data_IF_258698768041
#
_entry.id   IF_258698768041
#
_cell.length_a   1.000
_cell.length_b   1.000
_cell.length_c   1.000
_cell.angle_alpha   90.00
_cell.angle_beta   90.00
_cell.angle_gamma   90.00
#
_symmetry.space_group_name_H-M   'P 1'
#
loop_
_entity.id
_entity.type
_entity.pdbx_description
1 polymer ?
#
# COMPACT_ATOMS: atom_id res chain seq x y z
N UNK A 1 -12.36 2.81 -12.58
CA UNK A 1 -12.81 4.07 -12.92
C UNK A 1 -13.32 4.62 -11.08
N UNK A 2 -12.32 5.59 -10.68
CA UNK A 2 -12.26 6.07 -9.31
C UNK A 2 -13.10 7.10 -9.81
N UNK A 3 -14.35 6.81 -9.18
CA UNK A 3 -15.84 7.09 -8.40
C UNK A 3 -15.78 7.67 -7.34
N UNK A 4 -14.98 9.27 -7.32
CA UNK A 4 -14.37 10.14 -6.45
C UNK A 4 -15.80 10.09 -5.48
N UNK A 5 -15.80 9.33 -4.63
CA UNK A 5 -16.88 9.32 -3.62
C UNK A 5 -16.47 9.70 -2.18
N UNK A 6 -15.46 10.01 -1.94
CA UNK A 6 -14.43 10.38 -0.69
C UNK A 6 -15.06 11.18 -0.14
N UNK A 7 -14.90 11.18 1.46
CA UNK A 7 -15.01 12.35 2.44
C UNK A 7 -13.06 11.81 3.07
N UNK A 8 -12.14 12.92 3.04
CA UNK A 8 -10.92 12.82 3.46
C UNK A 8 -10.42 14.45 3.57
N UNK A 9 -9.90 15.00 4.59
CA UNK A 9 -8.98 15.64 4.78
C UNK A 9 -7.66 15.68 4.84
N UNK A 10 -6.53 16.32 4.77
CA UNK A 10 -5.49 16.36 5.19
C UNK A 10 -4.64 17.19 5.66
N UNK A 11 -3.93 17.76 6.44
CA UNK A 11 -3.25 18.71 6.82
C UNK A 11 -1.47 18.38 6.19
N UNK A 12 -1.34 19.52 5.28
CA UNK A 12 0.33 20.05 5.17
C UNK A 12 0.68 20.97 6.06
N UNK A 13 1.82 20.55 7.25
CA UNK A 13 1.51 21.61 8.05
C UNK A 13 2.98 22.07 7.23
N UNK A 14 2.73 23.47 7.48
CA UNK A 14 3.58 24.76 6.64
C UNK A 14 3.94 25.77 7.44
N UNK A 15 4.51 26.94 7.11
CA UNK A 15 4.61 28.32 7.59
C UNK A 15 3.57 29.02 6.67
N UNK A 16 3.36 30.43 7.07
CA UNK A 16 2.02 31.19 6.30
C UNK A 16 2.60 31.47 4.78
N UNK A 17 4.48 31.76 4.75
CA UNK A 17 4.51 31.80 2.97
C UNK A 17 4.78 30.46 2.20
N UNK A 18 5.00 29.17 2.76
CA UNK A 18 4.82 27.82 2.44
C UNK A 18 3.20 27.73 1.89
N UNK A 19 2.60 28.16 3.05
CA UNK A 19 0.70 27.81 2.60
C UNK A 19 0.42 28.80 1.60
N UNK A 20 1.01 30.16 1.02
CA UNK A 20 0.65 31.15 0.09
C UNK A 20 0.89 30.32 -1.31
N UNK A 21 2.22 29.75 -0.90
CA UNK A 21 2.66 29.19 -2.15
C UNK A 21 2.07 27.86 -2.96
N UNK A 22 1.19 27.47 -1.92
CA UNK A 22 0.44 25.98 -2.11
C UNK A 22 -0.76 26.90 -2.70
N UNK A 23 -1.09 27.77 -1.97
CA UNK A 23 -2.83 28.39 -2.46
C UNK A 23 -2.35 28.59 -3.79
N UNK A 24 -1.14 29.35 -4.57
CA UNK A 24 -1.12 29.58 -5.37
C UNK A 24 -0.86 28.45 -6.50
N UNK A 25 0.12 27.71 -6.39
CA UNK A 25 0.14 26.42 -7.07
C UNK A 25 -1.22 25.73 -7.24
N UNK A 26 -2.12 25.64 -6.75
CA UNK A 26 -2.86 25.32 -6.27
C UNK A 26 -4.17 25.40 -7.25
N UNK A 27 -3.94 26.88 -7.38
CA UNK A 27 -4.99 27.75 -8.32
C UNK A 27 -4.45 28.02 -9.56
N UNK A 28 -3.21 27.69 -9.91
CA UNK A 28 -2.24 27.32 -11.35
C UNK A 28 -2.58 26.19 -11.75
N UNK A 29 -3.07 24.88 -11.12
CA UNK A 29 -3.59 23.61 -11.22
C UNK A 29 -5.11 23.68 -11.69
N UNK A 30 -5.73 24.75 -11.08
CA UNK A 30 -7.49 24.26 -11.63
C UNK A 30 -8.07 25.69 -12.69
N UNK A 31 -6.78 26.38 -13.08
CA UNK A 31 -6.96 27.07 -14.07
C UNK A 31 -5.87 27.16 -15.02
N UNK A 32 -5.78 26.12 -14.96
CA UNK A 32 -3.87 26.52 -15.96
C UNK A 32 -4.16 27.67 -17.30
N UNK A 33 -3.02 28.16 -17.29
CA UNK A 33 -2.67 28.66 -17.79
C UNK A 33 -1.32 27.45 -19.16
N UNK A 34 -2.14 27.51 -20.57
CA UNK A 34 -1.41 26.42 -21.53
C UNK A 34 -0.09 26.75 -21.85
N UNK A 35 0.22 27.90 -21.64
CA UNK A 35 1.81 27.63 -21.87
C UNK A 35 2.74 28.43 -21.19
N UNK A 36 2.49 28.55 -19.55
CA UNK A 36 2.68 28.24 -18.46
C UNK A 36 3.24 26.76 -18.11
N UNK A 37 2.08 26.14 -18.28
CA UNK A 37 2.47 24.71 -18.10
C UNK A 37 2.99 23.73 -18.94
N UNK A 38 3.18 23.92 -20.28
CA UNK A 38 3.94 23.46 -21.37
C UNK A 38 5.53 24.23 -21.12
N UNK A 39 5.89 25.60 -20.74
CA UNK A 39 6.55 25.86 -20.19
C UNK A 39 7.53 24.68 -18.80
N UNK A 40 7.00 24.65 -18.01
CA UNK A 40 7.27 23.51 -17.05
C UNK A 40 7.70 22.38 -17.12
N UNK A 41 6.74 21.66 -18.15
CA UNK A 41 6.63 20.26 -19.01
C UNK A 41 7.93 20.26 -19.45
N UNK A 42 8.59 21.21 -20.35
CA UNK A 42 9.52 21.29 -21.02
C UNK A 42 10.45 21.05 -20.45
N UNK A 43 10.92 21.85 -19.46
CA UNK A 43 11.97 21.91 -18.44
C UNK A 43 12.69 20.26 -18.01
N UNK A 44 14.00 19.84 -18.72
CA UNK A 44 14.72 18.85 -18.39
C UNK A 44 14.75 18.31 -16.54
N UNK A 45 14.49 19.51 -15.92
CA UNK A 45 14.99 19.77 -14.32
C UNK A 45 13.98 20.64 -13.92
N UNK A 46 14.30 20.76 -12.60
CA UNK A 46 13.59 21.77 -11.37
C UNK A 46 14.83 22.98 -11.12
N UNK A 47 15.51 22.37 -11.57
CA UNK A 47 16.86 23.78 -11.53
C UNK A 47 16.30 25.03 -12.08
N UNK A 48 16.37 26.13 -10.72
CA UNK A 48 15.71 27.49 -11.42
C UNK A 48 14.16 27.62 -11.37
N UNK A 49 13.68 26.29 -11.42
CA UNK A 49 12.06 26.83 -10.83
C UNK A 49 12.05 27.32 -9.33
N UNK A 50 10.81 28.12 -9.37
CA UNK A 50 10.28 28.38 -7.64
C UNK A 50 9.54 27.14 -7.56
N UNK A 51 9.61 27.12 -5.78
CA UNK A 51 8.79 26.25 -4.91
C UNK A 51 7.26 25.69 -5.77
N UNK A 52 6.61 27.06 -6.41
CA UNK A 52 5.39 27.10 -6.91
C UNK A 52 5.16 26.46 -8.30
N UNK A 53 6.27 26.33 -8.98
CA UNK A 53 6.27 25.75 -10.38
C UNK A 53 6.59 24.10 -10.53
N UNK A 54 7.85 24.39 -9.08
CA UNK A 54 8.18 22.64 -8.97
C UNK A 54 7.04 21.69 -8.40
N UNK A 55 5.50 22.18 -7.65
CA UNK A 55 4.36 21.93 -6.79
C UNK A 55 3.29 21.49 -8.11
N UNK A 56 3.51 22.61 -9.38
CA UNK A 56 2.80 22.20 -10.69
C UNK A 56 3.15 21.20 -11.41
N UNK A 57 4.70 21.59 -11.82
CA UNK A 57 5.33 20.39 -12.48
C UNK A 57 5.07 19.26 -12.44
N UNK A 58 5.58 18.71 -10.73
CA UNK A 58 5.27 17.15 -9.87
C UNK A 58 3.93 17.11 -10.64
N UNK A 59 2.54 17.86 -10.39
CA UNK A 59 1.22 17.39 -10.19
C UNK A 59 1.13 17.07 -11.60
N UNK A 60 1.45 17.99 -12.61
CA UNK A 60 1.06 17.71 -14.14
C UNK A 60 1.61 16.37 -14.46
N UNK A 61 2.99 15.89 -14.54
CA UNK A 61 4.04 15.18 -15.11
C UNK A 61 3.42 13.45 -14.37
N UNK A 62 3.11 13.79 -13.02
CA UNK A 62 2.22 12.54 -12.57
C UNK A 62 1.40 12.46 -12.28
N UNK A 63 -0.02 13.01 -13.31
CA UNK A 63 -1.16 13.18 -13.07
C UNK A 63 -1.63 11.35 -13.97
N UNK A 64 -2.82 10.67 -13.33
CA UNK A 64 -3.17 9.60 -13.35
C UNK A 64 -3.63 9.59 -14.79
N UNK A 65 -4.28 10.62 -15.56
CA UNK A 65 -4.71 10.82 -16.98
C UNK A 65 -4.04 11.01 -17.77
N UNK A 66 -2.63 11.48 -17.23
CA UNK A 66 -1.68 12.21 -18.32
C UNK A 66 -0.90 10.55 -19.85
N UNK A 67 -0.83 11.53 -20.86
CA UNK A 67 -0.78 10.44 -21.78
C UNK A 67 0.52 11.06 -22.17
N UNK A 68 1.54 10.43 -22.94
CA UNK A 68 2.74 11.13 -23.19
C UNK A 68 2.44 11.79 -24.80
N UNK A 69 1.10 11.91 -25.56
CA UNK A 69 1.52 12.41 -26.23
C UNK A 69 0.61 14.27 -25.90
N UNK A 70 0.01 14.24 -24.77
CA UNK A 70 -1.08 15.28 -24.63
C UNK A 70 -0.77 15.35 -23.48
N UNK A 71 -1.34 16.78 -22.45
CA UNK A 71 -1.87 16.90 -21.72
C UNK A 71 -3.29 17.47 -21.64
N UNK A 72 -4.26 16.80 -21.09
CA UNK A 72 -5.87 17.22 -21.12
C UNK A 72 -5.92 18.83 -20.83
N UNK A 73 -6.38 19.15 -22.08
CA UNK A 73 -7.17 20.80 -21.32
C UNK A 73 -7.77 21.02 -20.62
N UNK A 74 -8.17 20.35 -19.75
CA UNK A 74 -9.02 19.76 -18.44
C UNK A 74 -8.67 19.02 -17.76
N UNK A 75 -7.44 18.97 -16.93
CA UNK A 75 -7.57 18.38 -15.70
C UNK A 75 -8.11 18.52 -14.35
N UNK A 76 -9.38 17.96 -14.51
CA UNK A 76 -10.44 17.84 -12.84
C UNK A 76 -9.72 16.76 -11.51
N UNK A 77 -8.90 18.06 -11.18
CA UNK A 77 -8.07 17.83 -9.54
C UNK A 77 -9.45 17.01 -8.54
N UNK A 78 -10.78 17.48 -8.73
CA UNK A 78 -11.71 17.33 -7.97
C UNK A 78 -10.77 17.26 -6.46
N UNK A 79 -10.15 18.25 -5.89
CA UNK A 79 -9.87 18.69 -4.28
C UNK A 79 -9.81 19.65 -4.08
N UNK A 80 -9.87 19.83 -3.22
CA UNK A 80 -10.23 21.66 -2.78
C UNK A 80 -8.70 22.13 -1.42
N UNK A 81 -8.59 23.10 -0.99
CA UNK A 81 -7.75 23.56 -0.17
C UNK A 81 -7.80 24.75 0.22
N UNK A 82 -7.24 24.90 1.73
CA UNK A 82 -7.77 26.21 2.27
C UNK A 82 -6.70 26.49 3.35
N UNK A 83 -5.90 27.43 3.86
CA UNK A 83 -4.52 27.86 4.50
C UNK A 83 -5.42 28.21 6.09
N UNK A 84 -4.99 26.94 6.90
CA UNK A 84 -5.15 27.48 8.24
C UNK A 84 -3.67 27.96 9.36
N UNK A 85 -3.86 27.92 10.64
CA UNK A 85 -2.97 28.46 11.28
C UNK A 85 -2.12 27.45 11.24
N UNK A 86 -2.14 25.66 10.95
CA UNK A 86 -1.34 24.98 11.40
C UNK A 86 -0.53 25.04 9.53
N UNK A 87 -0.78 25.39 8.89
CA UNK A 87 -0.14 25.17 7.45
C UNK A 87 -1.41 25.04 6.06
N UNK A 88 -1.44 24.16 4.90
CA UNK A 88 -2.36 24.06 4.34
C UNK A 88 -3.39 22.99 4.27
N UNK A 89 -4.85 22.87 4.59
CA UNK A 89 -5.52 21.98 4.82
C UNK A 89 -6.20 21.33 3.05
N UNK A 90 -6.15 20.46 2.79
CA UNK A 90 -5.97 19.70 1.86
C UNK A 90 -7.66 18.99 2.21
N UNK A 91 -8.85 19.10 1.61
CA UNK A 91 -10.31 18.52 1.53
C UNK A 91 -11.01 18.92 0.23
N UNK A 92 -12.34 18.59 0.45
CA UNK A 92 -13.24 19.31 -0.64
C UNK A 92 -14.51 18.83 -0.32
N UNK A 93 -14.96 20.35 -0.53
CA UNK A 93 -16.14 21.19 0.54
C UNK A 93 -17.54 20.69 -0.70
N UNK A 94 -17.37 19.50 -1.36
CA UNK A 94 -18.72 18.98 -2.50
C UNK A 94 -18.32 17.68 -2.20
N UNK A 95 -17.63 16.70 -0.87
CA UNK A 95 -17.93 15.46 -0.88
C UNK A 95 -17.72 14.77 -2.24
N UNK A 96 -16.53 15.01 -3.18
CA UNK A 96 -16.18 14.16 -4.45
C UNK A 96 -14.79 14.22 -4.34
N UNK A 97 -14.25 13.97 -2.73
CA UNK A 97 -12.60 14.05 -2.96
C UNK A 97 -11.96 13.39 -3.61
N UNK A 98 -11.12 13.50 -4.67
CA UNK A 98 -10.07 12.47 -5.19
C UNK A 98 -9.06 12.61 -4.77
N UNK A 99 -8.67 11.74 -3.76
CA UNK A 99 -7.35 11.01 -2.90
C UNK A 99 -6.33 11.09 -3.56
N UNK A 100 -6.13 10.48 -4.98
CA UNK A 100 -4.92 10.23 -5.67
C UNK A 100 -4.65 11.65 -6.25
N UNK A 101 -5.03 12.34 -6.59
CA UNK A 101 -4.68 14.24 -7.23
C UNK A 101 -4.77 14.89 -5.38
N UNK A 102 -5.28 14.75 -4.21
CA UNK A 102 -4.50 14.84 -3.16
C UNK A 102 -3.36 14.71 -2.58
N UNK A 103 -2.76 13.58 -2.44
CA UNK A 103 -1.95 12.86 -2.36
C UNK A 103 -0.39 13.55 -3.70
N UNK A 104 -1.49 13.30 -4.74
CA UNK A 104 -0.04 13.84 -5.62
C UNK A 104 0.54 15.38 -5.12
N UNK A 105 -0.41 16.30 -5.28
CA UNK A 105 -0.57 17.24 -4.65
C UNK A 105 0.27 17.85 -3.41
N UNK A 106 0.06 16.65 -1.96
CA UNK A 106 0.97 16.54 -1.13
C UNK A 106 2.46 16.17 -0.97
N UNK A 107 2.60 15.24 -1.78
CA UNK A 107 3.28 14.84 -2.50
C UNK A 107 4.78 16.05 -3.03
N UNK A 108 4.07 16.31 -3.84
CA UNK A 108 4.73 17.71 -4.57
C UNK A 108 4.96 18.96 -3.62
N UNK A 109 4.26 18.93 -2.59
CA UNK A 109 4.67 20.18 -1.95
C UNK A 109 5.83 19.61 -1.12
N UNK A 110 5.73 18.23 -0.55
CA UNK A 110 7.11 17.48 0.46
C UNK A 110 8.59 17.95 -0.31
N UNK A 111 8.21 17.76 -1.51
CA UNK A 111 9.61 17.71 -2.42
C UNK A 111 10.10 19.33 -2.85
N UNK A 112 9.34 20.69 -3.08
CA UNK A 112 9.14 21.57 -3.40
C UNK A 112 10.04 22.30 -1.80
N UNK A 113 9.37 21.92 -0.93
CA UNK A 113 9.87 22.72 0.70
C UNK A 113 11.15 21.26 0.79
N UNK A 114 11.76 20.35 0.38
CA UNK A 114 12.21 19.24 0.66
C UNK A 114 12.05 19.27 2.43
N UNK A 115 10.74 18.73 2.31
CA UNK A 115 10.76 18.01 3.78
C UNK A 115 10.30 16.53 3.90
N UNK A 116 11.16 15.89 4.83
CA UNK A 116 11.09 14.56 5.53
C UNK A 116 10.20 14.21 6.02
N UNK A 117 8.98 14.62 5.63
CA UNK A 117 7.67 13.68 6.64
C UNK A 117 6.49 12.73 5.55
N UNK A 118 5.76 12.44 6.70
CA UNK A 118 5.00 11.34 6.43
C UNK A 118 3.70 11.72 7.03
N UNK A 119 2.64 11.93 4.83
CA UNK A 119 1.48 12.79 5.38
C UNK A 119 0.21 11.43 4.97
N UNK A 120 -0.75 11.48 6.11
CA UNK A 120 -1.45 10.05 6.10
C UNK A 120 -3.21 11.01 5.98
N UNK A 121 -3.58 9.98 4.62
CA UNK A 121 -5.26 10.40 4.13
C UNK A 121 -5.32 9.14 5.08
N UNK A 122 -6.85 9.43 6.13
CA UNK A 122 -7.86 8.60 5.86
C UNK A 122 -9.32 8.75 5.22
N UNK A 123 -8.99 7.99 4.36
CA UNK A 123 -10.39 8.12 3.33
C UNK A 123 -11.46 7.25 3.77
N UNK A 124 -12.24 8.16 4.01
CA UNK A 124 -13.99 7.05 4.08
C UNK A 124 -14.51 7.37 2.27
N UNK A 125 -15.21 6.02 2.06
CA UNK A 125 -15.96 6.18 0.94
C UNK A 125 -17.47 6.40 1.13
N UNK A 126 -18.28 7.14 0.54
CA UNK A 126 -19.54 7.71 1.00
C UNK A 126 -20.70 6.90 0.61
N UNK A 127 -21.20 6.64 0.92
CA UNK A 127 -23.29 6.19 0.23
C UNK A 127 -23.75 7.03 -0.56
N UNK A 128 -23.23 8.80 -0.28
CA UNK A 128 -23.82 10.02 -0.94
C UNK A 128 -24.58 9.59 -2.47
N UNK A 129 -23.65 8.23 -3.27
CA UNK A 129 -24.55 7.71 -4.71
C UNK A 129 -25.22 6.63 -4.26
N UNK A 130 -26.05 6.40 -4.64
CA UNK A 130 -27.02 5.34 -4.65
C UNK A 130 -26.78 4.15 -6.00
N UNK A 131 -26.10 4.89 -7.22
CA UNK A 131 -25.59 3.82 -8.09
C UNK A 131 -24.72 2.95 -7.48
N UNK A 132 -23.68 2.80 -6.80
CA UNK A 132 -22.73 2.07 -6.49
C UNK A 132 -23.03 0.70 -6.23
N UNK A 133 -22.89 -0.45 -6.98
CA UNK A 133 -23.51 -1.83 -6.92
C UNK A 133 -22.29 -2.61 -5.11
N UNK A 134 -21.10 -1.78 -5.41
CA UNK A 134 -20.39 -2.36 -4.18
C UNK A 134 -20.31 -1.44 -2.81
N UNK A 135 -19.34 -2.38 -2.18
CA UNK A 135 -19.20 -1.58 -0.59
C UNK A 135 -18.92 -0.02 -0.10
N UNK A 136 -18.72 0.36 0.67
CA UNK A 136 -18.10 1.85 0.83
C UNK A 136 -16.95 1.39 1.85
N UNK A 137 -16.13 0.49 1.12
CA UNK A 137 -14.94 -0.05 2.08
C UNK A 137 -13.44 1.33 1.42
N UNK A 138 -13.25 1.93 2.95
CA UNK A 138 -12.83 3.00 3.20
C UNK A 138 -11.38 2.51 2.48
N UNK A 139 -9.94 3.51 2.38
CA UNK A 139 -8.83 3.15 2.31
C UNK A 139 -7.60 4.04 3.09
N UNK A 140 -6.62 4.04 3.03
CA UNK A 140 -5.11 4.88 3.77
C UNK A 140 -3.79 5.12 2.20
N UNK A 141 -4.10 6.06 2.44
CA UNK A 141 -2.72 6.70 1.79
C UNK A 141 -1.89 7.17 2.74
N UNK A 142 -0.57 6.98 2.49
CA UNK A 142 0.56 7.58 3.02
C UNK A 142 1.77 8.25 2.12
N UNK A 143 1.55 9.41 2.15
CA UNK A 143 2.96 10.18 1.49
C UNK A 143 4.06 10.83 1.99
N UNK A 144 5.02 10.61 1.03
CA UNK A 144 6.50 11.44 1.47
C UNK A 144 7.12 11.69 0.20
N UNK A 145 7.66 12.59 0.60
CA UNK A 145 8.66 12.75 -0.65
C UNK A 145 9.49 11.61 -1.50
N UNK A 146 9.17 10.94 -1.34
CA UNK A 146 9.98 9.83 -1.95
C UNK A 146 8.61 8.99 -2.43
N UNK A 147 7.51 8.58 -2.21
CA UNK A 147 6.69 7.52 -2.35
C UNK A 147 5.67 8.10 -1.93
N UNK A 148 4.10 7.72 -2.63
CA UNK A 148 2.59 7.80 -2.13
C UNK A 148 2.38 6.08 -2.17
N UNK A 149 1.62 5.57 -1.49
CA UNK A 149 1.82 4.09 -1.05
C UNK A 149 -0.12 3.91 -0.25
N UNK A 150 -0.55 2.99 -1.07
CA UNK A 150 -2.04 2.87 -0.75
C UNK A 150 -2.39 1.48 -0.15
N UNK A 151 -2.87 1.51 0.52
CA UNK A 151 -3.86 0.09 0.81
C UNK A 151 -5.39 0.55 1.07
N UNK A 152 -5.58 -0.64 0.95
CA UNK A 152 -7.45 -0.51 0.97
C UNK A 152 -7.86 -1.69 1.09
N UNK A 153 -9.62 -2.05 1.68
CA UNK A 153 -10.14 -3.22 1.67
C UNK A 153 -10.38 -3.78 0.51
N UNK A 154 -10.28 -3.68 -0.67
CA UNK A 154 -10.22 -4.81 -1.84
C UNK A 154 -9.52 -5.69 -1.77
N UNK A 155 -7.94 -5.24 -1.22
CA UNK A 155 -7.26 -5.92 -1.76
C UNK A 155 -7.23 -7.28 -0.91
N UNK A 156 -7.74 -6.54 0.94
CA UNK A 156 -8.01 -8.28 1.69
C UNK A 156 -9.24 -8.74 1.16
N UNK A 157 -10.24 -7.68 0.74
CA UNK A 157 -11.39 -9.07 0.13
C UNK A 157 -11.19 -9.70 -1.39
N UNK A 158 -10.74 -9.50 -1.76
CA UNK A 158 -10.17 -10.33 -2.70
C UNK A 158 -9.10 -11.41 -2.59
N UNK A 159 -8.29 -11.03 -1.68
CA UNK A 159 -7.63 -11.94 -1.15
C UNK A 159 -8.29 -13.38 -0.38
N UNK A 160 -9.51 -12.55 0.61
CA UNK A 160 -10.23 -13.93 1.35
C UNK A 160 -10.97 -14.39 0.16
N UNK A 161 -11.90 -13.89 -0.91
CA UNK A 161 -12.86 -14.02 -2.23
C UNK A 161 -12.12 -15.36 -2.63
N UNK A 162 -10.96 -15.00 -3.23
CA UNK A 162 -10.08 -16.57 -3.97
C UNK A 162 -10.01 -17.15 -2.82
N UNK A 163 -9.47 -17.21 -2.13
CA UNK A 163 -9.31 -18.61 -0.45
C UNK A 163 -10.41 -18.96 -0.25
N UNK A 164 -11.53 -18.28 -0.53
CA UNK A 164 -12.92 -18.94 -0.41
C UNK A 164 -13.20 -20.19 -1.83
N UNK A 165 -13.05 -18.96 -2.66
CA UNK A 165 -13.57 -19.90 -3.98
C UNK A 165 -12.46 -21.01 -4.15
N UNK A 166 -11.19 -21.04 -3.58
CA UNK A 166 -10.29 -22.14 -4.17
C UNK A 166 -10.35 -22.88 -2.57
N UNK A 167 -11.48 -23.34 -1.91
CA UNK A 167 -11.51 -23.32 -0.56
C UNK A 167 -10.05 -24.07 0.06
N UNK A 168 -9.49 -22.59 -0.02
CA UNK A 168 -7.99 -22.78 0.77
C UNK A 168 -7.61 -22.35 2.14
N UNK A 169 -6.79 -23.29 2.86
CA UNK A 169 -6.78 -22.16 4.41
C UNK A 169 -5.26 -22.29 4.26
N UNK A 170 -4.52 -21.34 4.81
CA UNK A 170 -3.07 -20.77 5.36
C UNK A 170 -2.96 -21.23 6.44
N UNK A 171 -1.29 -21.77 7.00
CA UNK A 171 -0.78 -21.36 7.91
C UNK A 171 0.69 -20.74 7.71
N UNK A 172 0.83 -20.47 8.97
CA UNK A 172 2.70 -20.49 9.02
C UNK A 172 3.26 -21.84 10.15
N UNK A 173 4.37 -22.35 9.44
CA UNK A 173 4.66 -23.47 9.92
C UNK A 173 6.23 -22.99 10.45
N UNK A 174 6.23 -23.81 10.97
CA UNK A 174 7.98 -23.71 11.99
C UNK A 174 8.19 -24.41 12.81
N UNK A 175 9.40 -24.97 12.93
CA UNK A 175 10.09 -26.03 13.58
C UNK A 175 11.51 -25.48 13.64
N UNK A 176 12.32 -26.34 14.73
CA UNK A 176 13.64 -25.96 15.25
C UNK A 176 14.65 -27.57 14.50
N UNK A 177 15.20 -27.64 13.80
CA UNK A 177 16.26 -29.04 13.60
C UNK A 177 17.63 -28.41 14.54
N UNK A 178 17.57 -29.91 15.49
CA UNK A 178 18.67 -29.71 16.12
C UNK A 178 20.02 -30.72 15.15
N UNK A 179 20.81 -31.16 15.89
CA UNK A 179 22.02 -31.51 15.19
C UNK A 179 23.27 -31.51 15.98
N UNK A 180 23.67 -32.38 16.88
CA UNK A 180 24.19 -32.24 18.36
C UNK A 180 23.62 -31.58 19.14
N UNK A 181 24.68 -30.64 19.43
CA UNK A 181 24.38 -29.01 20.30
C UNK A 181 23.70 -27.87 19.31
N UNK A 182 23.68 -27.96 18.17
CA UNK A 182 23.11 -26.53 17.61
C UNK A 182 22.01 -27.00 17.03
N UNK A 183 20.93 -25.44 17.03
CA UNK A 183 19.88 -25.28 16.92
C UNK A 183 19.71 -24.52 15.34
N UNK A 184 18.77 -25.15 14.42
CA UNK A 184 18.43 -24.61 13.17
C UNK A 184 17.08 -24.12 13.02
N UNK A 185 16.38 -22.91 13.16
CA UNK A 185 14.99 -22.56 13.08
C UNK A 185 15.10 -22.89 11.52
N UNK A 186 13.65 -23.39 11.21
CA UNK A 186 13.09 -23.61 9.90
C UNK A 186 12.06 -23.39 9.74
N UNK A 187 11.08 -22.14 8.84
CA UNK A 187 9.43 -21.52 8.90
C UNK A 187 9.89 -21.76 7.18
N UNK A 188 8.14 -21.82 6.79
CA UNK A 188 7.53 -22.04 5.83
C UNK A 188 6.30 -21.79 5.67
N UNK A 189 5.48 -21.35 5.10
CA UNK A 189 4.11 -21.26 4.76
C UNK A 189 3.59 -22.45 3.92
N UNK A 190 2.37 -22.70 4.72
CA UNK A 190 1.51 -23.58 4.01
C UNK A 190 0.28 -23.22 2.88
N UNK A 191 -0.26 -23.85 2.11
CA UNK A 191 -1.13 -23.80 1.19
C UNK A 191 -2.26 -25.10 1.39
N UNK A 192 -2.90 -25.23 2.43
CA UNK A 192 -3.73 -26.61 2.35
C UNK A 192 -5.31 -26.34 2.01
N UNK A 193 -6.26 -27.42 1.07
CA UNK A 193 -7.28 -27.29 0.23
C UNK A 193 -7.96 -27.67 2.01
N UNK A 194 -8.90 -26.89 2.49
CA UNK A 194 -9.89 -27.04 3.48
C UNK A 194 -10.53 -28.56 3.73
N UNK A 195 -10.63 -29.40 2.71
CA UNK A 195 -10.17 -30.92 2.74
C UNK A 195 -9.66 -31.80 3.31
N UNK A 196 -8.51 -31.27 3.33
CA UNK A 196 -7.04 -31.51 3.71
C UNK A 196 -6.74 -31.59 5.30
N UNK A 197 -6.34 -32.22 5.90
CA UNK A 197 -6.61 -32.33 7.51
C UNK A 197 -4.98 -31.17 7.46
N UNK A 198 -4.41 -30.74 7.98
CA UNK A 198 -3.36 -29.48 7.37
C UNK A 198 -2.61 -29.87 8.80
N UNK A 199 -3.03 -30.25 9.73
CA UNK A 199 -2.03 -30.72 11.35
C UNK A 199 -1.44 -32.46 10.67
N UNK A 200 -1.89 -33.27 10.07
CA UNK A 200 -1.50 -34.38 9.42
C UNK A 200 -0.59 -33.70 8.42
N UNK A 201 -0.42 -33.25 7.63
CA UNK A 201 -0.03 -32.38 6.37
C UNK A 201 0.91 -31.74 6.58
N UNK A 202 1.11 -31.45 7.81
CA UNK A 202 2.14 -30.44 8.48
C UNK A 202 3.23 -31.80 8.95
N UNK A 203 2.62 -32.14 9.55
CA UNK A 203 3.34 -33.97 10.34
C UNK A 203 4.13 -34.60 9.70
N UNK A 204 3.35 -34.64 8.02
CA UNK A 204 4.18 -35.52 6.74
C UNK A 204 5.28 -34.55 6.48
N UNK A 205 4.95 -33.36 6.35
CA UNK A 205 6.04 -32.23 5.74
C UNK A 205 7.48 -32.76 6.94
N UNK A 206 7.01 -32.68 8.41
CA UNK A 206 7.94 -32.94 9.01
C UNK A 206 8.87 -34.11 9.16
N UNK A 207 8.01 -35.26 9.17
CA UNK A 207 8.71 -36.83 8.71
C UNK A 207 9.32 -36.78 7.26
N UNK A 208 8.92 -36.05 6.28
CA UNK A 208 9.86 -35.79 5.16
C UNK A 208 10.57 -35.18 4.88
N UNK A 209 11.36 -34.35 6.01
CA UNK A 209 12.28 -33.61 5.98
C UNK A 209 13.35 -34.03 5.62
N UNK A 210 14.63 -33.55 4.97
CA UNK A 210 15.71 -34.08 4.47
C UNK A 210 15.38 -35.40 3.63
N UNK A 211 15.92 -36.25 4.27
CA UNK A 211 16.05 -37.56 3.94
C UNK A 211 14.76 -38.70 4.23
N UNK A 212 13.94 -38.22 5.33
CA UNK A 212 13.09 -38.87 5.96
C UNK A 212 13.31 -39.27 7.70
N UNK A 213 12.40 -39.24 8.58
CA UNK A 213 12.78 -39.12 9.94
C UNK A 213 11.72 -40.27 10.47
N UNK A 214 11.73 -40.65 11.71
CA UNK A 214 11.33 -41.64 12.10
C UNK A 214 10.09 -40.82 13.40
N UNK A 215 9.54 -41.20 13.67
CA UNK A 215 8.46 -40.54 15.10
C UNK A 215 9.21 -41.36 16.37
N UNK A 216 9.40 -40.83 17.12
CA UNK A 216 9.68 -41.47 18.67
C UNK A 216 8.81 -41.69 19.48
N UNK A 217 8.99 -42.58 20.97
CA UNK A 217 7.31 -42.65 21.30
C UNK A 217 7.32 -41.53 22.48
N UNK A 218 8.13 -40.03 22.37
CA UNK A 218 7.30 -39.25 22.94
C UNK A 218 6.86 -38.34 21.74
N UNK A 219 6.67 -38.62 20.36
CA UNK A 219 6.42 -37.82 19.69
C UNK A 219 7.50 -36.95 18.95
N UNK A 220 8.59 -37.20 19.24
CA UNK A 220 9.59 -36.63 18.73
C UNK A 220 10.50 -37.28 17.54
N UNK A 221 10.77 -36.26 16.38
CA UNK A 221 10.94 -36.83 14.85
C UNK A 221 12.82 -36.68 14.79
N UNK A 222 13.09 -38.07 14.24
CA UNK A 222 14.69 -38.19 14.71
C UNK A 222 15.19 -38.48 13.43
N UNK A 223 16.42 -38.34 12.72
CA UNK A 223 16.30 -38.50 11.62
C UNK A 223 17.93 -39.25 11.54
N UNK A 224 18.34 -40.47 10.97
CA UNK A 224 19.40 -41.01 10.62
C UNK A 224 20.48 -40.47 10.20
N UNK A 225 20.73 -38.89 9.74
CA UNK A 225 21.50 -38.12 10.00
C UNK A 225 22.14 -37.94 11.15
N UNK A 226 21.51 -38.44 12.48
CA UNK A 226 21.70 -37.66 13.39
C UNK A 226 21.13 -36.38 13.80
N UNK A 227 20.41 -35.58 13.41
CA UNK A 227 19.20 -34.57 13.45
C UNK A 227 17.83 -34.61 14.42
N UNK A 228 17.27 -34.23 14.98
CA UNK A 228 15.84 -34.19 14.92
C UNK A 228 15.03 -33.24 15.01
N UNK A 229 13.81 -32.89 15.02
CA UNK A 229 12.89 -31.62 15.30
C UNK A 229 12.52 -31.84 16.42
N UNK A 230 12.18 -30.10 17.12
CA UNK A 230 11.74 -29.99 18.40
C UNK A 230 11.00 -28.62 17.86
N UNK A 231 10.23 -28.06 19.02
CA UNK A 231 10.08 -26.98 18.95
C UNK A 231 8.70 -26.46 17.68
N UNK A 232 8.04 -27.88 17.49
CA UNK A 232 7.04 -27.51 16.30
C UNK A 232 6.08 -26.36 16.50
N UNK A 233 5.18 -26.04 15.28
CA UNK A 233 3.92 -25.06 15.93
C UNK A 233 3.68 -24.93 14.45
N UNK A 234 2.29 -25.08 14.41
CA UNK A 234 1.80 -24.06 13.19
C UNK A 234 0.21 -23.41 13.43
N UNK A 235 0.61 -22.37 13.01
CA UNK A 235 -0.62 -20.87 13.28
C UNK A 235 -1.11 -20.92 12.32
N UNK A 236 -2.80 -20.58 11.98
CA UNK A 236 -3.17 -20.06 10.81
C UNK A 236 -3.01 -18.63 10.76
N UNK A 237 -2.94 -18.29 9.68
CA UNK A 237 -2.76 -17.10 8.63
C UNK A 237 -3.97 -16.80 7.76
N UNK A 238 -4.32 -15.43 7.54
CA UNK A 238 -5.17 -15.07 6.67
C UNK A 238 -4.71 -14.98 5.32
N UNK A 239 -5.31 -14.99 4.44
CA UNK A 239 -4.82 -14.93 2.93
C UNK A 239 -3.77 -13.95 2.71
N UNK A 240 -4.57 -12.56 3.54
CA UNK A 240 -3.32 -11.49 2.97
C UNK A 240 -2.53 -11.98 3.61
N UNK A 241 -1.96 -12.42 4.92
CA UNK A 241 -0.75 -12.52 5.57
C UNK A 241 -0.06 -13.45 4.57
N UNK A 242 -0.72 -14.52 4.12
CA UNK A 242 0.19 -15.43 3.31
C UNK A 242 0.71 -15.05 1.84
N UNK A 243 0.09 -14.04 1.52
CA UNK A 243 0.01 -12.66 0.16
C UNK A 243 1.32 -12.41 0.61
N UNK A 244 1.62 -11.70 1.72
CA UNK A 244 3.15 -10.79 1.68
C UNK A 244 4.02 -11.54 2.52
N UNK A 245 3.85 -12.76 2.88
CA UNK A 245 4.98 -13.68 3.21
C UNK A 245 5.34 -14.72 2.24
N UNK A 246 4.85 -14.90 1.44
CA UNK A 246 5.26 -15.64 -0.10
C UNK A 246 6.23 -15.29 -0.91
N UNK A 247 5.95 -13.65 -1.08
CA UNK A 247 6.90 -12.85 -1.66
C UNK A 247 8.55 -13.28 -0.72
N UNK A 248 8.62 -13.03 0.32
CA UNK A 248 9.76 -13.30 1.23
C UNK A 248 10.42 -14.61 1.30
N UNK A 249 9.17 -15.69 1.62
CA UNK A 249 9.56 -17.45 2.11
C UNK A 249 9.48 -17.89 1.02
N UNK A 250 9.99 -18.98 1.14
CA UNK A 250 9.96 -20.17 0.49
C UNK A 250 8.41 -21.00 0.78
N UNK A 251 7.79 -21.31 -0.39
CA UNK A 251 6.47 -21.80 -0.35
C UNK A 251 6.65 -23.61 -0.40
N UNK A 252 6.35 -24.36 0.03
CA UNK A 252 6.74 -25.85 0.13
C UNK A 252 5.29 -26.51 -0.24
#
# INVERSE_FOLDING_TARGET
MADYYSECACLIEANPTQADILLEAMNELFEPDDSFIQKLISCDNTNGLSEMEIIVRHCVLNHPFRNVADIPEDLDWHFDGEKCPEGFLINSDLGDFNSEHGALFAQAALIAFDRNELIEFKIAFTCSNLKRPDGFGGAACVVSKDFIRWTGLHNFLEAERTAFAEKMNYFFCEFTEVVGELEYPVSFILRCPNSVNAAHRYDEIQLNYRDGGEKDAEGGIQFSSGSAIKKSSMKPITPDEFRVMKSYLNVM
#
